data_IF_804008205727
#
_entry.id   IF_804008205727
#
_cell.length_a   1.000
_cell.length_b   1.000
_cell.length_c   1.000
_cell.angle_alpha   90.00
_cell.angle_beta   90.00
_cell.angle_gamma   90.00
#
_symmetry.space_group_name_H-M   'P 1'
#
loop_
_entity.id
_entity.type
_entity.pdbx_description
1 polymer ?
#
# COMPACT_ATOMS: atom_id res chain seq x y z
N UNK A 1 5.80 -12.70 17.00
CA UNK A 1 6.48 -11.32 16.78
C UNK A 1 5.93 -10.53 16.58
N UNK A 2 5.55 -9.65 16.47
CA UNK A 2 5.01 -7.92 16.14
C UNK A 2 5.80 -7.65 14.67
N UNK A 3 4.60 -7.33 14.19
CA UNK A 3 4.89 -7.32 12.63
C UNK A 3 3.62 -7.32 11.68
N UNK A 4 3.31 -7.20 10.36
CA UNK A 4 2.90 -7.69 9.20
C UNK A 4 2.83 -8.98 8.73
N UNK A 5 1.84 -9.70 8.63
CA UNK A 5 1.70 -11.04 8.13
C UNK A 5 0.42 -10.62 6.88
N UNK A 6 0.99 -11.59 5.88
CA UNK A 6 0.13 -12.07 4.85
C UNK A 6 -0.63 -13.06 5.31
N UNK A 7 -1.73 -13.70 5.11
CA UNK A 7 -2.72 -15.06 5.11
C UNK A 7 -2.91 -15.08 3.91
N UNK A 8 -3.25 -16.86 3.84
CA UNK A 8 -3.86 -16.87 2.95
C UNK A 8 -4.55 -18.48 2.77
N UNK A 9 -5.38 -18.75 1.69
CA UNK A 9 -5.66 -20.25 1.30
C UNK A 9 -4.34 -20.86 0.64
N UNK A 10 -3.90 -21.66 1.49
CA UNK A 10 -2.77 -22.68 1.18
C UNK A 10 -2.88 -23.89 0.51
N UNK A 11 -4.88 -24.27 0.31
CA UNK A 11 -4.66 -25.67 -0.33
C UNK A 11 -4.52 -25.66 -1.20
N UNK A 12 -4.60 -24.92 -2.32
CA UNK A 12 -4.40 -24.77 -3.54
C UNK A 12 -3.41 -23.41 -4.64
N UNK A 13 -2.21 -23.82 -3.05
CA UNK A 13 -1.30 -22.31 -3.60
C UNK A 13 -0.35 -22.82 -4.86
N UNK A 14 -0.14 -21.85 -5.65
CA UNK A 14 -0.53 -20.50 -5.16
C UNK A 14 -1.88 -19.88 -6.06
N UNK A 15 -2.67 -20.77 -6.57
CA UNK A 15 -3.87 -20.06 -7.41
C UNK A 15 -4.58 -19.49 -6.62
N UNK A 16 -5.23 -20.27 -5.05
CA UNK A 16 -5.92 -19.35 -4.46
C UNK A 16 -5.93 -18.01 -4.30
N UNK A 17 -4.75 -18.16 -3.50
CA UNK A 17 -3.53 -16.50 -3.65
C UNK A 17 -3.43 -15.39 -4.31
N UNK A 18 -3.35 -15.85 -5.55
CA UNK A 18 -3.04 -15.39 -6.73
C UNK A 18 -5.09 -15.12 -7.33
N UNK A 19 -5.96 -15.38 -7.16
CA UNK A 19 -7.41 -15.23 -7.55
C UNK A 19 -7.92 -14.39 -6.55
N UNK A 20 -7.32 -14.10 -5.03
CA UNK A 20 -7.60 -13.10 -4.16
C UNK A 20 -8.20 -13.84 -2.74
N UNK A 21 -7.72 -14.54 -2.42
CA UNK A 21 -7.76 -15.41 -1.23
C UNK A 21 -6.86 -15.18 -0.19
N UNK A 22 -6.55 -14.14 0.06
CA UNK A 22 -5.64 -13.48 1.08
C UNK A 22 -6.29 -12.00 1.49
N UNK A 23 -5.29 -11.96 2.44
CA UNK A 23 -5.10 -10.48 3.25
C UNK A 23 -4.32 -10.42 4.50
N UNK A 24 -4.40 -9.02 5.56
CA UNK A 24 -2.83 -9.09 5.82
C UNK A 24 -3.52 -9.28 7.26
N UNK A 25 -2.89 -9.16 8.54
CA UNK A 25 -2.91 -9.08 9.67
C UNK A 25 -1.85 -8.76 10.31
N UNK A 26 -1.98 -7.71 11.50
CA UNK A 26 -0.60 -7.47 12.39
C UNK A 26 -0.67 -7.46 13.40
N UNK A 27 0.43 -8.37 14.05
CA UNK A 27 0.92 -8.43 15.42
C UNK A 27 1.35 -7.27 16.35
N UNK A 28 0.46 -6.88 16.73
CA UNK A 28 1.08 -5.29 17.48
C UNK A 28 2.15 -5.92 18.76
N UNK A 29 3.08 -4.67 19.40
CA UNK A 29 3.82 -5.29 20.04
C UNK A 29 2.93 -4.98 21.71
N UNK A 30 3.34 -5.82 22.38
CA UNK A 30 2.73 -5.66 24.06
C UNK A 30 2.98 -4.39 24.64
N UNK A 31 1.54 -3.70 24.93
CA UNK A 31 1.42 -2.49 25.62
C UNK A 31 1.72 -1.06 24.49
N UNK A 32 1.79 -1.85 23.16
CA UNK A 32 1.30 -0.43 21.84
C UNK A 32 0.37 -0.89 21.35
N UNK A 33 -0.41 0.29 21.21
CA UNK A 33 -1.59 -0.22 20.10
C UNK A 33 -1.19 0.72 18.48
N UNK A 34 0.41 1.79 18.59
CA UNK A 34 0.65 2.56 17.57
C UNK A 34 1.97 2.39 17.42
N UNK A 35 2.48 1.51 17.43
CA UNK A 35 3.99 0.90 17.35
C UNK A 35 4.18 -0.50 16.48
N UNK A 36 5.29 -0.52 15.65
CA UNK A 36 5.00 -2.02 14.37
C UNK A 36 6.16 -2.49 15.53
N UNK A 37 6.89 -2.18 16.22
CA UNK A 37 7.95 -3.26 16.89
C UNK A 37 7.84 -2.21 18.34
N UNK A 38 8.83 -2.52 19.12
CA UNK A 38 9.34 -1.61 20.34
C UNK A 38 10.27 -0.85 19.80
N UNK A 39 9.91 0.29 20.08
CA UNK A 39 10.88 1.03 19.93
C UNK A 39 11.04 1.86 18.74
N UNK A 40 10.02 1.68 17.75
CA UNK A 40 9.60 2.19 16.45
C UNK A 40 8.97 3.42 16.86
N UNK A 41 9.29 3.90 15.56
CA UNK A 41 8.62 5.62 15.58
C UNK A 41 6.59 5.34 15.87
N UNK A 42 6.14 5.97 16.20
CA UNK A 42 4.79 6.13 16.30
C UNK A 42 3.86 6.80 15.36
N UNK A 43 2.44 5.83 14.99
CA UNK A 43 2.08 6.16 14.41
C UNK A 43 0.07 6.80 14.99
N UNK A 44 -0.36 7.49 14.15
CA UNK A 44 -1.86 7.88 14.55
C UNK A 44 -2.83 7.19 13.83
N UNK A 45 -2.30 6.47 12.77
CA UNK A 45 -3.19 5.53 12.03
C UNK A 45 -2.52 4.54 10.88
N UNK A 46 -3.18 3.68 10.54
CA UNK A 46 -2.67 2.71 10.14
C UNK A 46 -3.57 2.22 8.47
N UNK A 47 -2.66 1.75 7.19
CA UNK A 47 -3.77 1.29 6.66
C UNK A 47 -2.68 -0.05 6.45
N UNK A 48 -3.30 -1.02 5.77
CA UNK A 48 -2.96 -2.60 4.59
C UNK A 48 -3.24 -1.89 3.56
N UNK A 49 -1.70 -2.29 2.43
CA UNK A 49 -2.37 -2.59 1.22
C UNK A 49 -1.39 -3.48 0.94
N UNK A 50 -2.40 -4.54 0.30
CA UNK A 50 -1.99 -6.14 -0.14
C UNK A 50 -2.15 -5.76 -1.82
N UNK A 51 -1.00 -6.15 -2.53
CA UNK A 51 -0.20 -5.80 -3.37
C UNK A 51 -1.00 -7.09 -4.37
N UNK A 52 -1.72 -7.35 -5.47
CA UNK A 52 -1.57 -8.65 -6.21
C UNK A 52 -1.74 -8.26 -7.66
N UNK A 53 -1.54 -9.26 -8.49
CA UNK A 53 -1.48 -9.61 -9.55
C UNK A 53 -2.70 -10.38 -10.27
N UNK A 54 -3.77 -10.06 -11.17
CA UNK A 54 -4.59 -10.86 -11.60
C UNK A 54 -4.59 -11.10 -13.33
N UNK A 55 -4.21 -12.27 -13.56
CA UNK A 55 -3.97 -13.02 -14.76
C UNK A 55 -5.89 -13.27 -15.02
N UNK A 56 -6.36 -13.03 -16.05
CA UNK A 56 -7.80 -13.34 -16.06
C UNK A 56 -8.21 -14.70 -16.77
N UNK A 57 -6.85 -15.05 -17.55
CA UNK A 57 -7.10 -16.91 -17.95
C UNK A 57 -6.96 -17.55 -16.72
N UNK A 58 -5.80 -17.32 -15.84
CA UNK A 58 -5.94 -18.27 -14.43
C UNK A 58 -7.48 -17.98 -13.85
N UNK A 59 -7.66 -16.35 -13.14
CA UNK A 59 -8.56 -16.75 -12.76
C UNK A 59 -10.00 -17.35 -13.06
N UNK A 60 -10.01 -17.64 -14.33
CA UNK A 60 -11.45 -18.23 -15.42
C UNK A 60 -10.93 -19.41 -14.92
N UNK A 61 -9.83 -19.90 -15.11
CA UNK A 61 -9.43 -21.74 -14.83
C UNK A 61 -10.02 -22.26 -13.68
N UNK A 62 -9.65 -21.22 -12.62
CA UNK A 62 -9.71 -21.44 -10.74
C UNK A 62 -11.24 -21.50 -10.46
N UNK A 63 -11.68 -20.50 -10.81
CA UNK A 63 -13.13 -20.13 -11.17
C UNK A 63 -14.23 -21.10 -11.30
N UNK A 64 -13.63 -22.26 -12.30
CA UNK A 64 -14.00 -23.34 -13.33
C UNK A 64 -14.06 -24.04 -12.48
N UNK A 65 -13.00 -24.46 -11.59
CA UNK A 65 -12.39 -25.59 -10.82
C UNK A 65 -11.09 -26.53 -11.70
N UNK A 66 -10.70 -25.86 -12.47
CA UNK A 66 -9.08 -25.94 -13.11
C UNK A 66 -8.31 -25.76 -12.76
N UNK A 67 -6.85 -26.47 -13.19
CA UNK A 67 -5.78 -26.16 -12.85
C UNK A 67 -5.67 -24.97 -13.74
N UNK A 68 -4.66 -23.48 -13.19
CA UNK A 68 -4.70 -23.04 -14.49
C UNK A 68 -3.25 -23.78 -15.27
N UNK A 69 -3.14 -23.29 -16.28
CA UNK A 69 -2.00 -23.91 -17.34
C UNK A 69 -1.89 -22.59 -18.42
N UNK A 70 -0.52 -23.21 -18.60
CA UNK A 70 0.25 -22.08 -19.47
C UNK A 70 1.46 -20.87 -18.53
N UNK A 71 1.60 -19.94 -19.24
CA UNK A 71 2.23 -18.99 -18.34
C UNK A 71 1.19 -17.84 -17.70
N UNK A 72 1.69 -17.19 -16.87
CA UNK A 72 1.16 -16.72 -16.04
C UNK A 72 1.33 -15.04 -16.64
N UNK A 73 -0.04 -14.43 -17.07
CA UNK A 73 0.59 -12.66 -17.78
C UNK A 73 -0.70 -11.96 -17.17
N UNK A 74 -0.09 -11.43 -16.28
CA UNK A 74 -0.97 -10.38 -15.47
C UNK A 74 -1.68 -9.44 -15.85
N UNK A 75 -2.58 -9.10 -16.14
CA UNK A 75 -3.12 -7.83 -17.15
C UNK A 75 -3.36 -7.09 -16.03
N UNK A 76 -3.46 -7.09 -14.78
CA UNK A 76 -4.57 -6.09 -13.40
C UNK A 76 -3.64 -6.40 -12.15
N UNK A 77 -3.66 -5.24 -11.59
CA UNK A 77 -2.61 -4.54 -10.91
C UNK A 77 -3.27 -4.19 -9.36
N UNK A 78 -3.44 -4.98 -8.55
CA UNK A 78 -4.57 -3.86 -7.66
C UNK A 78 -3.83 -4.17 -6.23
N UNK A 79 -4.26 -3.20 -5.62
CA UNK A 79 -4.05 -2.65 -4.00
C UNK A 79 -5.50 -2.93 -3.29
N UNK A 80 -5.37 -3.60 -2.46
CA UNK A 80 -6.82 -4.40 -1.87
C UNK A 80 -7.69 -4.52 -2.73
N UNK A 81 -7.38 -5.31 -3.73
CA UNK A 81 -8.53 -6.02 -4.71
C UNK A 81 -8.66 -4.27 -5.89
N UNK A 82 -8.28 -3.39 -5.72
CA UNK A 82 -8.82 -2.43 -6.84
C UNK A 82 -7.58 -2.18 -7.78
N UNK A 83 -7.66 -2.18 -9.00
CA UNK A 83 -7.19 -1.79 -9.98
C UNK A 83 -7.49 -0.48 -10.34
N UNK A 84 -6.57 0.62 -10.86
CA UNK A 84 -6.41 1.69 -11.50
C UNK A 84 -7.44 1.36 -12.87
N UNK A 85 -8.31 2.17 -13.64
CA UNK A 85 -8.92 2.01 -14.80
C UNK A 85 -8.37 2.91 -15.64
N UNK A 86 -7.97 2.29 -16.85
CA UNK A 86 -7.24 3.27 -18.03
C UNK A 86 -7.73 4.59 -18.06
N UNK A 87 -7.67 5.79 -18.64
CA UNK A 87 -8.28 6.77 -18.77
C UNK A 87 -9.27 6.47 -20.12
N UNK A 88 -10.54 6.80 -20.05
CA UNK A 88 -11.34 6.85 -21.22
C UNK A 88 -12.10 5.73 -21.29
N UNK A 89 -11.60 4.27 -20.53
CA UNK A 89 -12.57 3.31 -20.36
C UNK A 89 -13.97 3.14 -20.24
N UNK A 90 -14.82 2.36 -20.90
CA UNK A 90 -16.45 2.87 -20.29
C UNK A 90 -16.86 2.41 -19.40
N UNK A 91 -17.44 3.39 -18.54
CA UNK A 91 -17.84 3.60 -17.59
C UNK A 91 -16.34 4.10 -16.30
N UNK A 92 -15.86 4.11 -16.46
CA UNK A 92 -14.64 5.16 -16.01
C UNK A 92 -15.37 6.46 -15.37
N UNK A 93 -15.61 6.63 -14.25
CA UNK A 93 -15.50 7.66 -13.77
C UNK A 93 -14.03 8.49 -13.95
N UNK A 94 -13.99 9.73 -13.47
CA UNK A 94 -12.47 10.00 -13.36
C UNK A 94 -11.27 9.36 -12.73
N UNK A 95 -10.80 8.86 -13.35
CA UNK A 95 -9.93 8.08 -12.91
C UNK A 95 -8.61 8.25 -12.00
N UNK A 96 -8.67 9.49 -11.36
CA UNK A 96 -8.48 9.94 -10.36
C UNK A 96 -9.09 9.84 -9.28
N UNK A 97 -10.50 9.96 -9.48
CA UNK A 97 -11.41 9.55 -8.30
C UNK A 97 -11.77 8.19 -7.48
N UNK A 98 -11.90 6.97 -8.67
CA UNK A 98 -12.36 5.70 -8.48
C UNK A 98 -11.82 4.85 -8.23
N UNK A 99 -9.94 5.01 -8.22
CA UNK A 99 -8.86 4.66 -7.10
C UNK A 99 -8.54 5.23 -5.61
N UNK A 100 -8.22 6.56 -6.45
CA UNK A 100 -7.44 7.46 -5.27
C UNK A 100 -8.14 7.94 -3.99
N UNK A 101 -9.74 7.98 -4.44
CA UNK A 101 -10.55 8.43 -3.64
C UNK A 101 -11.48 6.94 -2.89
N UNK A 102 -11.15 5.67 -2.99
CA UNK A 102 -11.59 4.91 -2.01
C UNK A 102 -11.19 4.72 -0.95
N UNK A 103 -11.61 4.57 0.21
CA UNK A 103 -11.09 4.51 1.60
C UNK A 103 -10.09 3.28 2.15
N UNK A 104 -10.54 2.30 1.41
CA UNK A 104 -9.46 0.69 0.95
C UNK A 104 -7.82 1.63 0.82
N UNK A 105 -8.07 2.41 0.30
CA UNK A 105 -6.38 2.37 -0.62
C UNK A 105 -6.14 4.21 -0.28
N UNK A 106 -6.71 4.79 -0.30
CA UNK A 106 -6.64 6.53 0.02
C UNK A 106 -6.13 6.58 1.28
N UNK A 107 -5.16 7.18 1.47
CA UNK A 107 -4.34 7.65 2.84
C UNK A 107 -5.17 9.33 3.10
N UNK A 108 -5.64 9.75 4.22
CA UNK A 108 -5.89 10.78 4.18
C UNK A 108 -5.42 11.32 5.99
N UNK A 109 -5.05 12.44 5.77
CA UNK A 109 -3.99 12.65 7.42
C UNK A 109 -4.01 14.27 7.15
N UNK A 110 -3.41 14.90 8.35
CA UNK A 110 -3.58 16.36 8.48
C UNK A 110 -1.82 16.48 8.64
N UNK A 111 -1.33 17.58 8.90
CA UNK A 111 -0.35 18.24 8.33
C UNK A 111 0.45 17.64 9.58
N UNK A 112 1.60 16.84 9.86
CA UNK A 112 2.14 16.29 11.14
C UNK A 112 1.67 15.23 11.43
N UNK A 113 0.67 14.50 10.84
CA UNK A 113 0.18 13.21 11.41
C UNK A 113 1.16 11.88 10.68
N UNK A 114 1.34 10.98 11.14
CA UNK A 114 2.49 9.90 11.02
C UNK A 114 1.65 8.73 10.61
N UNK A 115 1.41 8.24 9.62
CA UNK A 115 0.12 7.46 8.87
C UNK A 115 1.26 6.09 9.01
N UNK A 116 1.33 5.29 9.62
CA UNK A 116 1.66 3.37 8.89
C UNK A 116 1.12 3.24 7.98
N UNK A 117 2.00 2.29 6.88
CA UNK A 117 1.55 1.59 5.94
C UNK A 117 1.69 0.20 5.78
N UNK A 118 0.94 -0.83 5.76
CA UNK A 118 1.40 -2.27 6.24
C UNK A 118 1.32 -2.92 4.80
N UNK A 119 2.21 -2.73 3.93
CA UNK A 119 2.55 -2.89 2.64
C UNK A 119 2.73 -4.40 2.48
N UNK A 120 1.93 -5.47 2.09
CA UNK A 120 2.10 -7.35 1.98
C UNK A 120 1.97 -7.44 0.36
N UNK A 121 2.78 -8.58 -0.25
CA UNK A 121 2.58 -8.70 -1.48
C UNK A 121 2.13 -10.00 -1.93
N UNK A 122 0.99 -10.08 -1.76
CA UNK A 122 0.44 -11.38 -2.57
C UNK A 122 0.34 -11.90 -3.87
N UNK A 123 1.06 -11.38 -4.72
CA UNK A 123 1.38 -11.65 -6.10
C UNK A 123 3.14 -12.36 -6.33
N UNK A 124 3.05 -12.70 -7.53
CA UNK A 124 4.26 -13.51 -7.72
C UNK A 124 5.28 -12.18 -8.15
N UNK A 125 5.02 -11.27 -8.95
CA UNK A 125 6.42 -10.31 -8.98
C UNK A 125 6.78 -9.13 -8.16
N UNK A 126 8.07 -8.79 -8.23
CA UNK A 126 8.57 -7.87 -7.16
C UNK A 126 7.45 -6.40 -8.01
N UNK A 127 7.57 -5.48 -6.13
CA UNK A 127 6.46 -4.37 -7.22
C UNK A 127 7.63 -3.73 -6.25
N UNK A 128 7.55 -2.14 -5.94
CA UNK A 128 8.10 -1.18 -5.86
C UNK A 128 6.95 -0.01 -5.14
N UNK A 129 6.45 0.77 -4.20
CA UNK A 129 5.56 1.17 -3.73
C UNK A 129 6.41 2.46 -3.90
N UNK A 130 5.41 3.10 -4.59
CA UNK A 130 6.44 4.70 -5.04
C UNK A 130 5.21 5.60 -4.57
N UNK A 131 5.66 6.89 -3.95
CA UNK A 131 4.58 8.05 -3.26
C UNK A 131 5.60 9.29 -3.32
N UNK A 132 4.69 9.79 -4.12
CA UNK A 132 4.72 11.53 -4.39
C UNK A 132 4.62 12.46 -3.30
N UNK A 133 4.98 13.66 -3.01
CA UNK A 133 5.16 14.33 -1.74
C UNK A 133 6.06 14.23 -1.11
N UNK A 134 5.99 13.26 -0.23
CA UNK A 134 6.77 12.99 1.04
C UNK A 134 7.37 11.85 1.21
N UNK A 135 8.71 11.54 1.28
CA UNK A 135 9.39 10.36 1.46
C UNK A 135 8.58 9.68 2.75
N UNK A 136 8.90 8.10 2.25
CA UNK A 136 8.30 7.35 3.21
C UNK A 136 9.56 7.02 4.47
N UNK A 137 9.11 6.70 5.54
CA UNK A 137 10.23 6.04 6.61
C UNK A 137 10.08 4.39 6.59
N UNK A 138 11.54 4.06 5.83
CA UNK A 138 11.58 2.60 5.94
C UNK A 138 11.65 1.30 7.11
N UNK A 139 10.65 0.90 7.60
CA UNK A 139 11.30 0.45 9.16
C UNK A 139 11.57 -0.98 9.04
N UNK A 140 10.39 -1.82 8.63
CA UNK A 140 10.83 -3.14 8.23
C UNK A 140 10.79 -3.65 6.74
N UNK A 141 11.26 -4.48 6.77
CA UNK A 141 11.82 -5.18 4.99
C UNK A 141 11.34 -7.01 5.58
N UNK A 142 10.31 -7.22 4.86
CA UNK A 142 10.15 -8.81 4.89
C UNK A 142 10.12 -9.45 6.33
N UNK A 143 9.32 -8.86 7.20
CA UNK A 143 9.61 -8.97 8.54
C UNK A 143 10.47 -8.79 9.89
N UNK A 144 11.54 -8.54 8.90
CA UNK A 144 12.67 -7.63 9.69
C UNK A 144 12.87 -6.49 10.04
N UNK A 145 12.80 -6.03 11.07
CA UNK A 145 13.44 -4.93 11.40
C UNK A 145 14.87 -4.21 10.73
N UNK A 146 14.61 -3.04 9.86
CA UNK A 146 15.83 -2.36 9.95
C UNK A 146 17.03 -2.42 10.51
N UNK A 147 17.97 -2.03 10.05
CA UNK A 147 19.13 -1.52 11.04
C UNK A 147 19.39 0.16 11.16
N UNK A 148 18.66 0.38 10.44
CA UNK A 148 18.12 2.17 10.29
C UNK A 148 17.09 2.49 9.68
N UNK A 149 15.97 3.44 10.70
CA UNK A 149 15.15 3.75 9.66
C UNK A 149 15.39 4.71 8.20
N UNK A 150 15.80 4.61 6.98
CA UNK A 150 15.71 5.25 5.99
C UNK A 150 14.50 5.64 4.95
N UNK A 151 14.46 7.30 5.00
CA UNK A 151 13.27 8.02 4.03
C UNK A 151 13.70 7.55 2.10
N UNK A 152 12.66 6.99 2.47
CA UNK A 152 12.37 6.73 0.88
C UNK A 152 11.20 6.78 0.34
N UNK A 153 11.39 7.37 -1.15
CA UNK A 153 10.20 7.93 -2.05
C UNK A 153 9.44 6.33 -2.86
N UNK A 154 10.89 5.87 -2.55
CA UNK A 154 10.49 3.83 -3.06
C UNK A 154 10.72 3.23 -2.50
N UNK A 155 9.99 2.10 -1.96
CA UNK A 155 10.64 1.84 -1.61
C UNK A 155 10.00 -0.49 -1.50
N UNK A 156 10.90 -1.34 -2.41
CA UNK A 156 10.88 -2.45 -3.38
C UNK A 156 10.00 -3.23 -1.87
N UNK A 157 9.19 -4.27 -2.37
CA UNK A 157 8.19 -5.48 -2.16
C UNK A 157 8.51 -6.99 -2.98
N UNK A 158 9.34 -7.35 -2.40
CA UNK A 158 9.26 -9.04 -3.01
C UNK A 158 8.24 -9.52 -3.48
N UNK A 159 8.24 -10.80 -3.95
CA UNK A 159 6.74 -11.47 -4.72
C UNK A 159 6.97 -12.01 -3.65
N UNK A 160 5.70 -13.65 -3.49
CA UNK A 160 5.35 -14.45 -2.75
C UNK A 160 5.59 -14.18 -1.07
N UNK A 161 4.78 -13.21 -0.50
CA UNK A 161 4.65 -12.66 0.76
C UNK A 161 5.85 -11.78 1.04
N UNK A 162 6.68 -11.00 0.35
CA UNK A 162 7.38 -10.08 0.81
C UNK A 162 6.37 -8.78 1.59
N UNK A 163 7.00 -8.36 2.07
CA UNK A 163 6.25 -6.79 2.64
C UNK A 163 7.21 -5.83 3.25
N UNK A 164 7.01 -4.74 3.56
CA UNK A 164 6.90 -3.79 4.31
C UNK A 164 6.90 -2.67 5.41
N UNK A 165 6.74 -2.20 6.57
CA UNK A 165 6.33 -1.56 7.13
C UNK A 165 6.86 -0.03 7.04
N UNK A 166 6.19 0.64 6.47
CA UNK A 166 6.30 2.74 6.13
C UNK A 166 5.34 2.96 6.94
N UNK A 167 6.11 4.18 7.27
CA UNK A 167 5.33 5.79 8.04
C UNK A 167 5.90 6.57 6.68
N UNK A 168 3.92 6.87 6.21
CA UNK A 168 4.05 8.06 6.00
C UNK A 168 3.91 9.42 6.36
N UNK A 169 4.92 10.54 6.07
CA UNK A 169 4.57 11.65 7.13
C UNK A 169 3.75 13.01 6.28
N UNK A 170 3.09 13.16 7.31
CA UNK A 170 1.90 14.03 6.43
C UNK A 170 2.88 15.50 6.62
N UNK A 171 3.79 15.59 5.99
CA UNK A 171 4.79 17.17 6.06
C UNK A 171 4.45 17.96 5.30
N UNK A 172 4.57 19.64 5.08
CA UNK A 172 5.22 20.25 4.35
C UNK A 172 5.98 20.00 3.33
N UNK A 173 5.51 19.57 1.46
CA UNK A 173 5.91 19.55 0.73
C UNK A 173 7.24 20.04 0.53
N UNK A 174 8.32 19.80 0.24
CA UNK A 174 9.73 20.83 0.36
C UNK A 174 9.52 21.88 -1.00
N UNK A 175 8.70 21.02 -2.33
CA UNK A 175 8.60 21.65 -3.49
C UNK A 175 7.39 22.86 -3.76
N UNK A 176 6.48 22.82 -2.64
CA UNK A 176 5.33 23.58 -2.79
C UNK A 176 5.96 24.86 -2.80
N UNK A 177 5.01 25.43 -4.17
CA UNK A 177 5.54 26.87 -4.80
C UNK A 177 4.18 27.75 -4.43
N UNK A 178 3.90 29.23 -4.04
CA UNK A 178 5.31 29.40 -3.04
C UNK A 178 5.70 28.18 -1.81
N UNK A 179 6.78 28.87 -1.45
CA UNK A 179 7.50 27.57 -0.06
C UNK A 179 6.30 27.75 0.57
N UNK A 180 5.55 26.72 1.50
CA UNK A 180 4.66 27.00 2.37
C UNK A 180 5.16 26.57 3.54
N UNK A 181 4.86 27.34 4.69
CA UNK A 181 4.99 26.93 6.57
C UNK A 181 4.07 25.97 6.69
N UNK A 182 4.55 25.80 7.62
CA UNK A 182 3.80 24.48 8.12
C UNK A 182 2.27 25.36 8.82
N UNK A 183 2.85 26.51 9.37
CA UNK A 183 1.31 27.39 9.54
C UNK A 183 0.36 27.82 7.98
N UNK A 184 1.22 28.07 7.31
CA UNK A 184 0.04 27.99 6.00
C UNK A 184 -0.61 27.04 5.30
N UNK A 185 0.28 25.71 5.52
CA UNK A 185 -0.48 24.87 5.10
C UNK A 185 -1.41 23.91 5.83
N UNK A 186 -1.40 24.76 7.75
CA UNK A 186 -2.68 24.54 8.16
C UNK A 186 -3.94 25.28 8.25
N UNK A 187 -3.43 26.32 7.59
CA UNK A 187 -4.55 27.33 6.98
C UNK A 187 -5.26 26.47 6.15
N UNK A 188 -4.38 26.77 5.27
CA UNK A 188 -5.48 26.15 3.64
C UNK A 188 -6.13 25.14 3.73
N UNK A 189 -5.71 24.13 4.80
CA UNK A 189 -6.23 22.79 5.52
C UNK A 189 -7.71 23.60 6.28
N UNK A 190 -7.35 24.14 6.66
CA UNK A 190 -8.48 25.06 8.06
C UNK A 190 -9.74 25.56 7.04
N UNK A 191 -9.26 26.08 5.63
CA UNK A 191 -10.30 26.90 4.97
C UNK A 191 -10.88 25.80 4.10
N UNK A 192 -10.31 24.14 4.08
CA UNK A 192 -11.10 22.96 3.55
C UNK A 192 -10.22 22.54 2.22
N UNK A 193 -9.39 23.55 1.74
CA UNK A 193 -8.27 23.32 1.03
C UNK A 193 -7.80 22.14 1.04
N UNK A 194 -7.49 21.19 0.13
CA UNK A 194 -6.68 19.63 0.25
C UNK A 194 -5.64 19.82 -0.91
N UNK A 195 -4.50 19.16 -0.59
CA UNK A 195 -3.18 18.84 -1.64
C UNK A 195 -3.50 17.29 -1.37
N UNK A 196 -3.55 16.75 -2.87
CA UNK A 196 -3.48 15.51 -3.42
C UNK A 196 -2.04 14.81 -4.20
N UNK A 197 -1.43 13.81 -3.65
CA UNK A 197 -0.43 13.37 -4.22
C UNK A 197 -0.35 12.10 -4.78
N UNK A 198 -0.09 11.58 -5.87
CA UNK A 198 -0.32 10.11 -6.31
C UNK A 198 0.91 8.93 -5.49
N UNK A 199 0.09 7.98 -5.13
CA UNK A 199 0.74 6.77 -4.89
C UNK A 199 0.15 5.56 -5.68
N UNK A 200 2.04 4.68 -6.32
CA UNK A 200 1.54 4.17 -7.32
C UNK A 200 2.40 3.20 -6.92
N UNK A 201 3.08 1.73 -8.01
CA UNK A 201 3.63 0.90 -8.36
C UNK A 201 4.41 1.30 -8.86
N UNK A 202 6.31 0.86 -9.31
CA UNK A 202 6.67 0.69 -10.72
C UNK A 202 7.27 -0.64 -10.56
#
# INVERSE_FOLDING_TARGET
APGSYLYYDGRNAPYNRLTGLHGGFAVMPQGSSNRVYSGSPTFVQQYFWVFNECDPAWNNAVRNRQTPSGRYTPRYFTINGLSGRPPGAPGAMDPAIDSMADPRTKLDGHLGDRTLIRCLNAGLAKHSVHTHGNHMEWLTSNGQVRPAVWEKDIVPLDGNGGGADVIYPFDPVPDAWPPMTNTTLRQAENEGRHSAYPMHLH
#
